data_IF_237458234216
#
_entry.id   IF_237458234216
#
_cell.length_a   1.000
_cell.length_b   1.000
_cell.length_c   1.000
_cell.angle_alpha   90.00
_cell.angle_beta   90.00
_cell.angle_gamma   90.00
#
_symmetry.space_group_name_H-M   'P 1'
#
loop_
_entity.id
_entity.type
_entity.pdbx_description
1 polymer ?
#
# COMPACT_ATOMS: atom_id res chain seq x y z
N UNK A 1 -32.88 -1.32 19.33
CA UNK A 1 -31.49 0.08 19.36
C UNK A 1 -30.14 -1.02 19.70
N UNK A 2 -29.78 -0.95 17.87
CA UNK A 2 -28.42 -1.47 18.05
C UNK A 2 -27.03 -0.77 18.03
N UNK A 3 -26.24 -0.46 18.93
CA UNK A 3 -25.41 0.51 18.61
C UNK A 3 -24.36 -0.55 17.85
N UNK A 4 -24.51 0.49 16.70
CA UNK A 4 -23.33 0.30 15.49
C UNK A 4 -22.78 1.52 15.32
N UNK A 5 -21.67 1.00 16.17
CA UNK A 5 -20.29 2.18 15.87
C UNK A 5 -18.66 1.94 16.47
N UNK A 6 -18.67 0.45 16.31
CA UNK A 6 -17.01 0.40 15.72
C UNK A 6 -16.56 0.23 14.36
N UNK A 7 -17.07 0.91 13.85
CA UNK A 7 -16.03 0.94 12.36
C UNK A 7 -14.82 2.47 11.95
N UNK A 8 -15.28 2.84 13.32
CA UNK A 8 -14.66 4.42 13.42
C UNK A 8 -13.44 5.20 14.32
N UNK A 9 -13.30 4.12 15.07
CA UNK A 9 -12.45 3.81 16.02
C UNK A 9 -10.69 4.23 15.54
N UNK A 10 -9.96 3.24 14.91
CA UNK A 10 -8.83 3.14 14.66
C UNK A 10 -7.82 4.71 14.52
N UNK A 11 -8.49 5.21 13.32
CA UNK A 11 -8.40 6.50 12.58
C UNK A 11 -8.49 7.60 13.70
N UNK A 12 -9.26 8.25 14.35
CA UNK A 12 -9.95 9.01 15.30
C UNK A 12 -8.44 8.51 16.58
N UNK A 13 -7.77 7.38 16.79
CA UNK A 13 -6.62 7.12 17.84
C UNK A 13 -5.52 7.36 17.43
N UNK A 14 -5.53 7.15 16.61
CA UNK A 14 -4.20 7.69 15.46
C UNK A 14 -3.50 8.87 15.11
N UNK A 15 -4.66 9.53 15.00
CA UNK A 15 -5.26 11.24 14.99
C UNK A 15 -4.88 12.09 15.76
N UNK A 16 -5.65 11.03 17.17
CA UNK A 16 -5.32 12.76 18.64
C UNK A 16 -3.70 12.15 19.06
N UNK A 17 -2.70 10.74 18.27
CA UNK A 17 -1.67 10.29 19.01
C UNK A 17 -0.78 10.92 18.28
N UNK A 18 -1.11 11.16 16.85
CA UNK A 18 -0.76 12.23 16.09
C UNK A 18 -0.40 13.92 16.75
N UNK A 19 -1.58 14.51 16.92
CA UNK A 19 -1.33 15.64 17.45
C UNK A 19 -0.47 15.42 18.80
N UNK A 20 -0.81 14.93 19.60
CA UNK A 20 0.08 14.09 21.33
C UNK A 20 1.38 14.31 20.55
N UNK A 21 1.84 14.12 20.01
CA UNK A 21 3.36 13.44 19.61
C UNK A 21 3.84 14.35 18.35
N UNK A 22 2.90 14.84 17.90
CA UNK A 22 3.75 16.38 16.78
C UNK A 22 3.93 15.44 15.63
N UNK A 23 3.87 13.81 15.29
CA UNK A 23 4.15 13.05 14.16
C UNK A 23 3.16 12.30 13.61
N UNK A 24 3.77 12.12 12.22
CA UNK A 24 2.25 11.38 11.03
C UNK A 24 2.27 9.75 11.83
N UNK A 25 1.64 9.36 12.53
CA UNK A 25 1.49 8.00 13.55
C UNK A 25 1.10 6.75 12.51
N UNK A 26 0.46 7.16 11.25
CA UNK A 26 -0.19 6.58 10.77
C UNK A 26 0.84 6.12 9.57
N UNK A 27 1.67 6.63 9.36
CA UNK A 27 3.15 6.72 8.15
C UNK A 27 3.89 5.99 9.13
N UNK A 28 3.92 6.27 10.04
CA UNK A 28 4.88 5.72 10.83
C UNK A 28 4.53 4.09 11.21
N UNK A 29 3.21 3.79 11.62
CA UNK A 29 2.79 2.98 11.35
C UNK A 29 2.79 1.83 10.14
N UNK A 30 2.95 2.27 9.05
CA UNK A 30 2.98 1.36 7.53
C UNK A 30 4.24 1.25 7.53
N UNK A 31 5.11 2.61 7.66
CA UNK A 31 6.62 2.31 7.56
C UNK A 31 6.99 0.71 8.52
N UNK A 32 6.39 0.74 9.71
CA UNK A 32 6.83 -0.33 10.72
C UNK A 32 6.46 -1.60 9.88
N UNK A 33 5.17 -1.83 9.55
CA UNK A 33 4.31 -3.00 9.14
C UNK A 33 4.84 -3.88 7.68
N UNK A 34 5.35 -2.57 7.19
CA UNK A 34 6.27 -2.93 5.78
C UNK A 34 7.15 -3.33 5.53
N UNK A 35 8.28 -3.16 6.87
CA UNK A 35 9.71 -3.76 7.20
C UNK A 35 9.39 -4.91 7.87
N UNK A 36 7.81 -5.51 8.53
CA UNK A 36 7.66 -6.80 9.00
C UNK A 36 6.68 -7.39 7.80
N UNK A 37 6.63 -6.72 7.07
CA UNK A 37 6.11 -7.77 5.79
C UNK A 37 7.27 -8.13 5.08
N UNK A 38 8.26 -7.21 4.46
CA UNK A 38 9.55 -7.69 3.83
C UNK A 38 10.32 -8.91 5.03
N UNK A 39 10.20 -8.90 6.16
CA UNK A 39 11.10 -10.40 6.87
C UNK A 39 10.15 -10.92 6.88
N UNK A 40 8.54 -11.21 6.63
CA UNK A 40 7.89 -12.25 6.28
C UNK A 40 7.82 -12.57 5.22
N UNK A 41 8.06 -12.24 3.98
CA UNK A 41 8.67 -12.25 2.58
C UNK A 41 9.44 -13.64 2.33
N UNK A 42 10.53 -13.10 2.97
CA UNK A 42 12.32 -13.23 3.08
C UNK A 42 11.97 -14.90 3.94
N UNK A 43 10.67 -14.75 4.31
CA UNK A 43 10.52 -16.37 4.93
C UNK A 43 9.87 -17.11 4.38
N UNK A 44 9.24 -16.64 3.61
CA UNK A 44 7.97 -17.53 2.21
C UNK A 44 6.94 -17.56 3.25
N UNK A 45 6.59 -16.60 3.83
CA UNK A 45 5.54 -16.20 4.51
C UNK A 45 4.54 -15.52 3.70
N UNK A 46 3.05 -14.86 3.77
CA UNK A 46 2.85 -14.37 2.89
C UNK A 46 2.31 -12.41 3.77
N UNK A 47 2.20 -11.47 2.34
CA UNK A 47 2.26 -10.05 2.99
C UNK A 47 1.18 -10.04 3.61
N UNK A 48 0.87 -9.16 4.51
CA UNK A 48 -0.34 -8.79 5.26
C UNK A 48 -0.83 -7.68 4.58
N UNK A 49 0.18 -6.39 3.65
CA UNK A 49 -0.04 -5.31 3.44
C UNK A 49 -0.80 -5.45 2.05
N UNK A 50 -1.12 -4.19 1.49
CA UNK A 50 -1.55 -4.32 -0.05
C UNK A 50 -0.47 -3.69 -0.94
N UNK A 51 -0.38 -4.05 -2.80
CA UNK A 51 0.39 -3.68 -3.08
C UNK A 51 -0.35 -3.51 -4.85
N UNK A 52 0.45 -1.85 -5.38
CA UNK A 52 0.17 -1.90 -6.39
C UNK A 52 1.67 -1.88 -7.32
N UNK A 53 1.83 -2.96 -8.40
CA UNK A 53 2.98 -2.67 -8.48
C UNK A 53 2.57 -2.01 -9.93
N UNK A 54 3.86 -1.10 -9.98
CA UNK A 54 3.79 -0.42 -11.60
C UNK A 54 4.76 -0.45 -12.08
N UNK A 55 4.80 -0.87 -13.42
CA UNK A 55 5.97 -1.66 -14.77
C UNK A 55 6.22 -0.09 -14.71
N UNK A 56 6.91 0.62 -15.46
CA UNK A 56 7.39 1.61 -16.22
C UNK A 56 8.67 1.62 -17.61
N UNK A 57 8.06 1.76 -18.72
CA UNK A 57 8.77 1.91 -19.88
C UNK A 57 10.05 2.77 -19.67
N UNK A 58 10.41 3.82 -18.96
CA UNK A 58 11.70 4.91 -19.16
C UNK A 58 11.60 4.93 -17.43
N UNK A 59 10.99 4.45 -16.43
CA UNK A 59 11.27 4.53 -15.09
C UNK A 59 11.85 3.83 -14.40
N UNK A 60 12.70 3.60 -12.94
CA UNK A 60 12.53 2.22 -12.29
C UNK A 60 11.20 2.06 -12.77
N UNK A 61 10.91 0.36 -12.20
CA UNK A 61 9.87 -0.45 -11.86
C UNK A 61 9.50 0.43 -9.95
N UNK A 62 7.97 0.49 -9.84
CA UNK A 62 7.32 1.28 -8.37
C UNK A 62 6.47 -0.02 -7.43
N UNK A 63 6.69 0.21 -6.67
CA UNK A 63 5.57 -0.44 -5.94
C UNK A 63 4.56 0.81 -4.47
N UNK A 64 3.66 1.23 -4.92
CA UNK A 64 3.27 1.90 -3.59
C UNK A 64 2.20 0.87 -2.34
N UNK A 65 2.40 0.92 -1.37
CA UNK A 65 1.78 0.24 -0.37
C UNK A 65 0.84 0.81 -0.04
N UNK A 66 0.07 0.07 0.63
CA UNK A 66 -1.30 0.22 1.21
C UNK A 66 -1.42 -0.57 2.78
N UNK A 67 -2.48 -0.11 3.60
CA UNK A 67 -2.53 -0.92 4.82
C UNK A 67 -3.26 -1.86 4.82
N UNK A 68 -4.30 -2.62 3.33
CA UNK A 68 -4.51 -3.87 3.40
C UNK A 68 -4.50 -4.19 1.87
N UNK A 69 -5.21 -5.31 1.31
CA UNK A 69 -5.00 -5.82 -0.25
C UNK A 69 -6.35 -5.29 -0.82
N UNK A 70 -7.36 -5.17 -0.17
CA UNK A 70 -8.80 -4.57 -0.64
C UNK A 70 -8.59 -3.07 -1.30
N UNK A 71 -7.94 -2.22 0.28
CA UNK A 71 -7.35 -0.43 -0.33
C UNK A 71 -6.67 -0.21 -1.36
N UNK A 72 -5.61 -1.12 -1.62
CA UNK A 72 -4.70 -1.23 -3.19
C UNK A 72 -5.46 -1.26 -4.17
N UNK A 73 -6.63 -2.22 -4.30
CA UNK A 73 -7.33 -2.41 -5.29
C UNK A 73 -8.57 -1.66 -5.14
N UNK A 74 -8.71 -1.19 -4.40
CA UNK A 74 -9.46 0.32 -4.93
C UNK A 74 -8.84 1.47 -5.09
N UNK A 75 -7.40 1.41 -4.84
CA UNK A 75 -6.47 2.48 -5.18
C UNK A 75 -6.52 2.42 -7.12
N UNK A 76 -6.78 1.18 -7.41
CA UNK A 76 -6.43 0.52 -8.74
C UNK A 76 -7.81 0.99 -9.39
N UNK A 77 -8.93 0.85 -9.07
CA UNK A 77 -10.24 1.04 -9.30
C UNK A 77 -11.25 2.05 -9.82
N UNK A 78 -10.92 2.39 -11.05
CA UNK A 78 -11.57 3.30 -11.71
C UNK A 78 -10.87 4.89 -12.19
N UNK A 79 -9.40 4.88 -11.48
CA UNK A 79 -8.21 5.65 -11.49
C UNK A 79 -8.43 6.06 -12.98
N UNK A 80 -8.08 7.69 -13.31
CA UNK A 80 -8.35 8.04 -14.86
C UNK A 80 -7.28 8.51 -15.57
N UNK A 81 -6.21 8.40 -14.56
CA UNK A 81 -4.84 8.31 -14.69
C UNK A 81 -4.01 7.33 -15.37
N UNK A 82 -4.17 5.97 -14.07
CA UNK A 82 -3.75 4.86 -14.78
C UNK A 82 -4.34 4.11 -15.79
N UNK A 83 -5.61 4.26 -16.54
CA UNK A 83 -6.05 4.63 -17.36
C UNK A 83 -5.70 5.39 -19.20
N UNK A 84 -5.59 6.17 -18.57
CA UNK A 84 -4.71 6.99 -19.53
C UNK A 84 -3.68 6.54 -20.20
N UNK A 85 -2.71 6.48 -18.84
CA UNK A 85 -1.51 6.31 -19.30
C UNK A 85 -1.35 4.64 -19.48
N UNK A 86 -1.99 3.68 -19.26
CA UNK A 86 -2.11 2.20 -19.80
C UNK A 86 -2.79 1.99 -21.20
N UNK A 87 -3.09 3.29 -21.50
CA UNK A 87 -3.68 3.38 -22.79
C UNK A 87 -2.55 3.89 -23.61
N UNK A 88 -1.88 4.49 -23.18
CA UNK A 88 -0.53 4.80 -23.99
C UNK A 88 0.71 3.83 -24.12
N UNK A 89 0.16 2.82 -23.14
CA UNK A 89 0.96 1.68 -23.36
C UNK A 89 2.91 2.27 -22.28
N UNK A 90 2.36 3.43 -21.71
CA UNK A 90 3.67 3.66 -20.89
C UNK A 90 3.80 2.93 -19.72
N UNK A 91 2.75 2.58 -18.83
CA UNK A 91 2.69 2.03 -17.60
C UNK A 91 1.44 0.71 -17.43
N UNK A 92 2.12 0.03 -16.73
CA UNK A 92 1.77 -1.06 -16.22
C UNK A 92 1.17 -1.84 -14.84
N UNK A 93 -0.31 -0.98 -14.65
CA UNK A 93 -0.50 -0.95 -12.81
C UNK A 93 -1.49 -2.13 -12.82
N UNK A 94 -1.03 -3.61 -11.75
CA UNK A 94 -1.70 -4.37 -11.16
C UNK A 94 -1.72 -4.59 -9.64
N UNK A 95 -2.46 -4.93 -8.99
CA UNK A 95 -2.26 -5.64 -7.32
C UNK A 95 -1.84 -6.96 -7.94
N UNK A 96 -0.89 -7.39 -7.38
CA UNK A 96 -0.31 -9.08 -7.24
C UNK A 96 -1.29 -9.79 -6.54
N UNK A 97 -1.72 -11.07 -6.66
CA UNK A 97 -2.25 -12.17 -5.85
C UNK A 97 -1.31 -12.83 -4.82
N UNK A 98 -0.57 -12.67 -5.22
CA UNK A 98 0.89 -12.94 -4.00
C UNK A 98 1.94 -12.07 -4.32
N UNK A 99 3.09 -11.87 -3.23
CA UNK A 99 3.59 -10.52 -3.58
C UNK A 99 5.16 -11.47 -2.71
N UNK A 100 6.29 -11.44 -3.57
CA UNK A 100 7.27 -12.18 -2.73
C UNK A 100 8.60 -10.85 -2.67
N UNK A 101 9.60 -10.88 -2.08
CA UNK A 101 10.50 -10.18 -1.50
C UNK A 101 11.25 -9.83 -3.10
N UNK A 102 10.85 -10.88 -3.81
CA UNK A 102 12.31 -10.44 -5.28
C UNK A 102 11.48 -9.29 -6.37
N UNK A 103 10.21 -9.33 -6.22
CA UNK A 103 9.47 -8.70 -7.32
C UNK A 103 9.48 -7.40 -6.33
N UNK A 104 10.15 -6.99 -5.41
CA UNK A 104 10.07 -5.61 -4.43
C UNK A 104 11.45 -5.03 -5.14
N UNK A 105 12.41 -6.42 -5.16
CA UNK A 105 14.05 -5.72 -5.20
C UNK A 105 13.78 -4.79 -6.34
N UNK A 106 14.81 -3.73 -5.97
CA UNK A 106 14.92 -2.83 -7.61
C UNK A 106 13.61 -2.05 -7.59
N UNK A 107 12.70 -1.99 -6.96
CA UNK A 107 11.51 -0.85 -7.01
C UNK A 107 11.54 -0.05 -6.25
N UNK A 108 11.17 1.18 -7.00
CA UNK A 108 11.16 2.32 -6.13
C UNK A 108 9.75 2.04 -5.07
N UNK A 109 9.77 2.70 -3.77
CA UNK A 109 8.81 1.94 -2.84
C UNK A 109 8.14 2.51 -2.47
N UNK A 110 6.82 3.80 -2.71
CA UNK A 110 6.17 4.61 -1.66
C UNK A 110 5.10 3.94 -0.81
N UNK A 111 5.48 5.05 0.25
CA UNK A 111 4.68 4.60 1.80
C UNK A 111 3.75 5.95 1.45
N UNK A 112 2.52 5.77 1.36
CA UNK A 112 1.65 6.91 1.55
C UNK A 112 1.66 7.57 2.46
#
# INVERSE_FOLDING_TARGET
MADDSTADAPDAAAERLSEELGLDVATLELHVRFRLDLIRMRRGEAADLGYVLIDRQHHPDAAVVFSTVDAARAALEDHPLVENLAQEDCLDAHVPTSIVHTELTGREIFLP
#
